data_IF_227185207617
#
_entry.id   IF_227185207617
#
_cell.length_a   1.000
_cell.length_b   1.000
_cell.length_c   1.000
_cell.angle_alpha   90.00
_cell.angle_beta   90.00
_cell.angle_gamma   90.00
#
_symmetry.space_group_name_H-M   'P 1'
#
loop_
_entity.id
_entity.type
_entity.pdbx_description
1 polymer ?
#
# COMPACT_ATOMS: atom_id res chain seq x y z
N UNK A 1 -20.92 5.26 2.37
CA UNK A 1 -19.42 4.34 2.56
C UNK A 1 -19.33 3.37 4.10
N UNK A 2 -18.98 4.36 5.19
CA UNK A 2 -19.08 4.04 6.49
C UNK A 2 -19.69 2.65 6.97
N UNK A 3 -21.21 2.86 6.25
CA UNK A 3 -21.88 2.10 6.33
C UNK A 3 -22.18 0.52 5.77
N UNK A 4 -21.25 1.20 4.95
CA UNK A 4 -21.26 -0.38 3.60
C UNK A 4 -20.15 -1.23 4.12
N UNK A 5 -19.07 -0.60 4.87
CA UNK A 5 -18.03 -1.35 5.43
C UNK A 5 -18.57 -2.02 6.39
N UNK A 6 -19.38 -1.64 7.30
CA UNK A 6 -20.26 -2.17 8.38
C UNK A 6 -20.94 -4.15 8.05
N UNK A 7 -21.16 -3.87 6.75
CA UNK A 7 -21.29 -5.06 6.63
C UNK A 7 -20.71 -6.03 6.02
N UNK A 8 -19.17 -5.86 6.14
CA UNK A 8 -18.46 -7.17 5.95
C UNK A 8 -17.42 -7.22 7.27
N UNK A 9 -17.63 -6.23 8.02
CA UNK A 9 -16.73 -6.31 9.92
C UNK A 9 -16.58 -7.74 9.90
N UNK A 10 -17.61 -8.65 9.80
CA UNK A 10 -17.53 -10.36 10.30
C UNK A 10 -16.86 -10.82 9.14
N UNK A 11 -16.62 -10.33 7.81
CA UNK A 11 -15.55 -11.22 6.89
C UNK A 11 -14.49 -11.34 7.06
N UNK A 12 -13.96 -12.35 7.14
CA UNK A 12 -12.55 -12.35 6.93
C UNK A 12 -11.70 -12.38 5.67
N UNK A 13 -10.37 -12.57 5.90
CA UNK A 13 -9.57 -12.19 4.34
C UNK A 13 -9.86 -11.24 3.49
N UNK A 14 -10.67 -10.20 3.73
CA UNK A 14 -11.11 -8.86 2.80
C UNK A 14 -9.62 -7.85 3.21
N UNK A 15 -8.84 -7.51 2.18
CA UNK A 15 -7.86 -6.45 2.19
C UNK A 15 -8.39 -5.39 1.84
N UNK A 16 -8.90 -4.19 2.58
CA UNK A 16 -8.88 -2.72 2.33
C UNK A 16 -8.01 -1.64 2.25
N UNK A 17 -7.75 -1.01 0.73
CA UNK A 17 -7.10 -0.49 -0.06
C UNK A 17 -7.29 0.72 -0.07
N UNK A 18 -7.26 2.30 0.69
CA UNK A 18 -7.70 3.86 0.65
C UNK A 18 -6.67 4.46 0.44
N UNK A 19 -6.71 5.00 -1.10
CA UNK A 19 -5.47 5.83 -1.48
C UNK A 19 -6.11 7.25 -1.47
N UNK A 20 -5.28 8.08 -0.76
CA UNK A 20 -5.78 9.71 -1.13
C UNK A 20 -4.89 10.62 -1.83
N UNK A 21 -5.46 11.70 -2.84
CA UNK A 21 -4.86 12.65 -3.63
C UNK A 21 -3.39 12.92 -2.27
N UNK A 22 -3.62 13.00 -1.00
CA UNK A 22 -2.32 13.62 -0.48
C UNK A 22 -1.06 12.36 -0.39
N UNK A 23 -1.00 11.95 -1.35
CA UNK A 23 -0.56 10.59 -1.74
C UNK A 23 -0.16 9.87 -0.05
N UNK A 24 -1.26 9.64 0.35
CA UNK A 24 -1.22 8.62 1.55
C UNK A 24 -1.86 7.13 0.86
N UNK A 25 -1.93 6.13 1.58
CA UNK A 25 -2.24 4.51 1.12
C UNK A 25 -2.60 4.15 2.40
N UNK A 26 -3.81 3.45 2.82
CA UNK A 26 -3.98 3.21 3.98
C UNK A 26 -4.44 1.26 3.72
N UNK A 27 -4.00 0.47 4.75
CA UNK A 27 -4.24 -0.91 4.10
C UNK A 27 -5.13 -1.47 5.09
N UNK A 28 -6.36 -2.28 5.52
CA UNK A 28 -7.19 -2.20 6.55
C UNK A 28 -7.13 -4.01 6.05
N UNK A 29 -6.06 -4.94 7.06
CA UNK A 29 -6.55 -6.35 7.49
C UNK A 29 -7.50 -6.42 7.85
N UNK A 30 -8.51 -5.91 8.71
CA UNK A 30 -9.21 -5.94 9.18
C UNK A 30 -10.67 -5.03 8.78
N UNK A 31 -11.45 -5.09 8.73
CA UNK A 31 -12.86 -3.97 8.51
C UNK A 31 -13.44 -3.23 9.14
N UNK A 32 -13.37 -4.09 10.47
CA UNK A 32 -13.74 -3.46 11.92
C UNK A 32 -13.61 -2.30 12.66
N UNK A 33 -14.02 -1.19 12.35
CA UNK A 33 -13.85 -0.09 13.03
C UNK A 33 -13.12 0.82 12.37
N UNK A 34 -12.32 0.78 10.73
CA UNK A 34 -12.29 1.92 10.17
C UNK A 34 -12.36 3.09 10.25
N UNK A 35 -11.89 3.80 10.13
CA UNK A 35 -12.78 5.01 10.24
C UNK A 35 -11.79 5.82 8.15
N UNK A 36 -12.77 6.37 8.19
CA UNK A 36 -12.11 6.41 6.64
C UNK A 36 -11.73 7.96 6.72
N UNK A 37 -10.65 8.66 6.14
CA UNK A 37 -10.43 10.03 5.67
C UNK A 37 -11.45 10.69 5.02
N UNK A 38 -11.80 11.89 6.59
CA UNK A 38 -12.84 13.18 5.95
C UNK A 38 -12.49 13.36 4.73
N UNK A 39 -11.85 13.42 3.81
CA UNK A 39 -11.42 14.50 2.52
C UNK A 39 -12.29 13.71 1.59
N UNK A 40 -12.85 15.35 0.71
CA UNK A 40 -13.30 14.64 -0.86
C UNK A 40 -13.17 14.16 -1.71
N UNK A 41 -11.42 13.58 -2.00
CA UNK A 41 -11.05 12.84 -3.24
C UNK A 41 -9.92 11.74 -2.54
N UNK A 42 -10.36 10.44 -2.83
CA UNK A 42 -9.80 9.11 -2.00
C UNK A 42 -10.67 8.17 -2.95
N UNK A 43 -9.34 7.02 -3.07
CA UNK A 43 -9.93 5.89 -4.22
C UNK A 43 -10.11 4.34 -3.15
N UNK A 44 -10.80 3.75 -3.32
CA UNK A 44 -11.17 2.60 -2.49
C UNK A 44 -11.10 1.14 -3.45
N UNK A 45 -10.77 0.32 -3.02
CA UNK A 45 -10.34 -0.88 -3.32
C UNK A 45 -10.34 -1.91 -2.36
N UNK A 46 -11.04 -3.18 -2.61
CA UNK A 46 -11.56 -4.33 -1.51
C UNK A 46 -11.42 -5.64 -2.41
N UNK A 47 -10.65 -6.24 -2.06
CA UNK A 47 -10.35 -7.76 -2.54
C UNK A 47 -9.98 -8.66 -1.22
N UNK A 48 -10.37 -10.02 -1.73
CA UNK A 48 -9.98 -11.29 -1.14
C UNK A 48 -8.85 -11.55 -1.23
N UNK A 49 -8.78 -11.70 -3.35
CA UNK A 49 -7.18 -12.26 -3.47
C UNK A 49 -5.76 -11.72 -3.32
N UNK A 50 -5.29 -12.40 -2.64
CA UNK A 50 -3.92 -11.50 -2.75
C UNK A 50 -3.25 -11.11 -4.51
N UNK A 51 -3.50 -11.69 -4.89
CA UNK A 51 -3.26 -11.44 -6.56
C UNK A 51 -3.39 -10.34 -7.21
N UNK A 52 -4.85 -9.53 -6.70
CA UNK A 52 -5.41 -8.78 -6.85
C UNK A 52 -4.87 -7.37 -5.95
N UNK A 53 -4.88 -8.03 -4.64
CA UNK A 53 -4.05 -6.97 -3.81
C UNK A 53 -2.61 -6.54 -4.54
N UNK A 54 -1.56 -7.67 -4.23
CA UNK A 54 -0.43 -7.12 -5.20
C UNK A 54 -0.54 -6.25 -6.13
N UNK A 55 -1.41 -6.73 -7.21
CA UNK A 55 -1.73 -5.25 -8.32
C UNK A 55 -1.52 -4.02 -7.95
N UNK A 56 -2.83 -3.91 -6.88
CA UNK A 56 -2.95 -2.46 -6.63
C UNK A 56 -2.22 -2.28 -5.78
N UNK A 57 -1.22 -2.85 -5.14
CA UNK A 57 -0.32 -2.28 -4.58
C UNK A 57 0.68 -1.65 -5.36
N UNK A 58 0.73 -2.49 -6.30
CA UNK A 58 2.04 -2.38 -7.51
C UNK A 58 1.38 -0.90 -8.03
N UNK A 59 0.49 -1.14 -8.53
CA UNK A 59 -0.35 0.20 -8.99
C UNK A 59 0.05 1.30 -8.48
N UNK A 60 -0.19 1.70 -6.93
CA UNK A 60 -0.35 2.43 -6.22
C UNK A 60 1.15 3.23 -5.86
N UNK A 61 2.22 2.06 -5.62
CA UNK A 61 3.57 2.57 -5.73
C UNK A 61 3.95 3.37 -7.13
N UNK A 62 3.62 2.42 -8.03
CA UNK A 62 3.90 3.27 -9.65
C UNK A 62 3.64 4.78 -10.13
N UNK A 63 2.05 4.69 -9.53
CA UNK A 63 1.88 5.89 -9.90
C UNK A 63 1.22 6.99 -8.83
N UNK A 64 0.99 6.85 -8.31
CA UNK A 64 1.26 8.07 -6.50
C UNK A 64 2.03 8.39 -6.48
N UNK A 65 3.27 7.39 -6.69
CA UNK A 65 4.36 7.47 -5.54
C UNK A 65 4.22 7.87 -4.15
N UNK A 66 3.69 7.59 -3.67
CA UNK A 66 2.72 7.42 -1.49
C UNK A 66 3.64 8.06 -1.19
N UNK A 67 3.87 9.19 -0.38
CA UNK A 67 4.68 9.58 1.19
C UNK A 67 4.92 8.61 1.89
N UNK A 68 3.68 8.17 2.29
CA UNK A 68 3.28 6.88 3.64
C UNK A 68 2.40 6.26 3.01
N UNK A 69 2.68 4.78 3.48
CA UNK A 69 1.68 3.96 3.31
C UNK A 69 1.65 3.04 4.34
N UNK A 70 0.51 3.18 5.15
CA UNK A 70 -0.08 2.52 6.86
C UNK A 70 -0.77 1.07 6.10
N UNK A 71 0.03 0.12 7.00
CA UNK A 71 -0.83 -1.38 6.75
C UNK A 71 -1.10 -1.08 8.42
N UNK A 72 -2.69 -0.89 8.94
CA UNK A 72 -3.04 -1.06 9.71
C UNK A 72 -3.70 -3.07 10.30
N UNK A 73 -2.80 -3.54 10.69
CA UNK A 73 -2.98 -5.04 10.71
C UNK A 73 -2.13 -5.52 12.35
N UNK A 74 -2.30 -6.36 12.72
CA UNK A 74 -1.45 -7.02 13.41
C UNK A 74 -0.42 -7.61 12.91
N UNK A 75 1.03 -7.30 13.70
CA UNK A 75 2.58 -7.24 13.26
C UNK A 75 2.61 -8.85 12.26
N UNK A 76 1.81 -9.72 12.49
CA UNK A 76 1.90 -10.94 11.61
C UNK A 76 1.30 -11.05 10.61
N UNK A 77 0.87 -10.21 10.29
CA UNK A 77 -0.19 -10.40 8.87
C UNK A 77 0.39 -10.27 7.88
N UNK A 78 -0.32 -11.45 6.73
CA UNK A 78 0.13 -12.03 5.75
C UNK A 78 0.36 -10.42 4.80
N UNK A 79 -0.50 -9.19 4.35
CA UNK A 79 -0.36 -8.72 4.05
C UNK A 79 0.86 -7.50 4.43
N UNK A 80 1.08 -7.33 5.79
CA UNK A 80 2.28 -6.62 5.75
C UNK A 80 3.83 -7.60 5.47
N UNK A 81 3.68 -9.04 5.98
CA UNK A 81 4.64 -9.63 5.57
C UNK A 81 5.23 -9.51 3.81
N UNK A 82 3.90 -9.19 3.19
CA UNK A 82 4.05 -9.70 1.73
C UNK A 82 4.60 -7.83 1.41
N UNK A 83 4.13 -6.87 2.11
CA UNK A 83 4.67 -5.37 1.67
C UNK A 83 6.13 -5.17 1.82
N UNK A 84 6.47 -6.21 3.17
CA UNK A 84 8.07 -5.93 3.99
C UNK A 84 8.79 -6.53 2.64
N UNK A 85 8.48 -7.99 2.28
CA UNK A 85 9.38 -8.77 1.25
C UNK A 85 9.32 -7.89 0.30
N UNK A 86 8.12 -7.41 -0.52
CA UNK A 86 8.18 -6.46 -1.79
C UNK A 86 9.04 -5.66 -1.78
N UNK A 87 8.96 -4.71 -0.46
CA UNK A 87 9.91 -3.11 -0.32
C UNK A 87 11.46 -3.68 -0.52
N UNK A 88 11.91 -4.84 1.04
CA UNK A 88 13.03 -5.04 1.41
C UNK A 88 13.85 -5.78 0.47
N UNK A 89 13.23 -6.79 -0.26
CA UNK A 89 13.81 -7.10 -1.47
C UNK A 89 13.76 -6.77 -2.77
N UNK A 90 13.95 -5.70 -2.73
CA UNK A 90 14.44 -4.46 -3.86
C UNK A 90 16.00 -4.60 -4.00
N UNK A 91 16.33 -4.44 -5.30
CA UNK A 91 17.77 -4.68 -5.73
C UNK A 91 18.41 -3.31 -5.71
N UNK A 92 19.10 -2.97 -5.35
CA UNK A 92 19.65 -1.68 -5.02
C UNK A 92 19.58 -1.04 -6.94
N UNK A 93 20.02 -1.85 -7.48
CA UNK A 93 19.72 -1.68 -9.31
C UNK A 93 18.90 -2.64 -9.82
N UNK A 94 17.91 -2.71 -9.96
CA UNK A 94 16.34 -3.88 -10.28
C UNK A 94 17.17 -3.87 -11.97
N UNK A 95 17.23 -5.35 -12.41
CA UNK A 95 17.51 -5.42 -14.07
C UNK A 95 15.79 -5.76 -14.53
N UNK A 96 14.69 -5.74 -13.74
CA UNK A 96 13.64 -5.61 -14.13
C UNK A 96 13.32 -5.39 -15.23
N UNK A 97 13.88 -4.14 -16.13
CA UNK A 97 13.16 -3.68 -16.99
C UNK A 97 14.28 -3.44 -18.12
N UNK A 98 14.41 -4.36 -19.20
CA UNK A 98 14.95 -4.25 -20.37
C UNK A 98 13.88 -3.32 -21.49
N UNK A 99 12.99 -2.89 -21.60
CA UNK A 99 12.72 -2.14 -22.19
C UNK A 99 11.35 -0.29 -21.71
N UNK A 100 11.53 -0.69 -20.07
CA UNK A 100 10.45 0.51 -19.56
C UNK A 100 10.71 0.63 -18.77
N UNK A 101 11.76 1.02 -18.25
CA UNK A 101 12.29 1.60 -16.54
C UNK A 101 11.64 2.23 -16.09
N UNK A 102 10.35 3.27 -17.01
CA UNK A 102 9.48 4.41 -16.30
C UNK A 102 8.45 3.80 -15.53
N UNK A 103 8.27 2.42 -16.29
CA UNK A 103 6.89 1.61 -15.49
C UNK A 103 6.95 0.60 -13.42
N UNK A 104 8.51 1.03 -13.66
CA UNK A 104 8.44 -0.14 -12.66
C UNK A 104 8.78 0.76 -11.09
N UNK A 105 8.37 0.87 -10.31
CA UNK A 105 8.43 2.00 -9.08
C UNK A 105 9.66 1.61 -8.16
N UNK A 106 10.38 0.27 -8.85
CA UNK A 106 11.27 0.12 -7.62
C UNK A 106 12.63 1.13 -8.40
N UNK A 107 12.63 1.21 -9.31
CA UNK A 107 14.42 2.31 -10.06
C UNK A 107 13.58 3.58 -9.44
N UNK A 108 12.89 4.05 -8.68
CA UNK A 108 12.26 4.96 -8.70
C UNK A 108 12.32 5.27 -6.71
N UNK A 109 12.52 4.42 -6.13
CA UNK A 109 12.28 3.75 -4.63
C UNK A 109 13.54 4.47 -4.32
N UNK A 110 14.14 5.43 -4.01
CA UNK A 110 15.48 6.23 -2.72
C UNK A 110 15.66 5.03 -1.46
N UNK A 111 14.58 5.69 -1.07
CA UNK A 111 15.18 5.18 0.96
C UNK A 111 13.52 4.66 1.12
N UNK A 112 13.54 3.84 2.16
CA UNK A 112 12.37 3.28 3.05
C UNK A 112 12.53 3.27 4.31
N UNK A 113 12.08 4.37 5.51
CA UNK A 113 11.39 4.14 6.68
C UNK A 113 10.33 3.23 7.05
N UNK A 114 10.55 2.25 7.89
CA UNK A 114 9.81 1.74 8.50
C UNK A 114 9.45 2.27 9.94
N UNK A 115 7.80 2.05 10.10
CA UNK A 115 8.07 2.34 11.95
C UNK A 115 6.65 1.34 12.16
N UNK A 116 7.28 0.97 12.74
CA UNK A 116 6.36 -0.26 13.28
C UNK A 116 5.36 0.04 15.35
N UNK A 117 4.50 -0.04 14.72
CA UNK A 117 3.46 0.27 16.55
C UNK A 117 2.78 -1.17 16.57
N UNK A 118 2.11 -1.08 17.80
CA UNK A 118 1.04 -2.63 18.03
C UNK A 118 -0.08 -2.41 17.30
N UNK A 119 -0.50 -1.16 16.58
CA UNK A 119 -1.98 -1.25 15.55
C UNK A 119 -1.27 -1.02 13.88
N UNK A 120 -0.71 -0.86 14.16
CA UNK A 120 0.29 -0.41 12.68
C UNK A 120 1.25 -0.75 12.05
N UNK A 121 1.89 -0.84 10.93
CA UNK A 121 3.24 -0.49 10.58
C UNK A 121 3.10 0.69 8.98
N UNK A 122 4.07 1.72 9.76
CA UNK A 122 4.08 3.06 8.29
C UNK A 122 5.43 2.66 7.94
N UNK A 123 5.37 2.74 6.98
CA UNK A 123 6.10 2.89 5.24
C UNK A 123 6.42 4.19 4.72
N UNK A 124 7.52 5.40 5.12
CA UNK A 124 7.49 6.48 4.55
C UNK A 124 8.82 5.96 4.08
N UNK A 125 8.18 6.37 2.12
CA UNK A 125 9.15 6.78 1.44
C UNK A 125 9.42 7.79 0.52
N UNK A 126 11.41 7.73 0.20
CA UNK A 126 11.56 8.92 -0.30
C UNK A 126 12.04 8.42 -1.78
N UNK A 127 11.17 8.81 -2.83
CA UNK A 127 11.16 9.19 -4.30
C UNK A 127 12.72 9.98 -4.93
N UNK A 128 13.08 9.05 -6.07
CA UNK A 128 14.05 9.90 -6.95
C UNK A 128 13.16 10.58 -7.49
N UNK A 129 13.65 12.21 -7.97
CA UNK A 129 12.94 13.15 -8.72
C UNK A 129 12.73 11.93 -10.16
N UNK A 130 11.28 12.32 -10.62
CA UNK A 130 11.15 11.47 -11.89
C UNK A 130 11.67 12.37 -13.05
N UNK A 131 13.21 11.85 -13.58
CA UNK A 131 14.10 12.33 -14.91
C UNK A 131 12.49 13.05 -15.94
N UNK A 132 12.82 14.44 -16.30
CA UNK A 132 11.84 15.30 -17.34
C UNK A 132 12.62 14.89 -18.42
#
# INVERSE_FOLDING_TARGET
MQKFLQNFEQSNGFKFVVSTNQKNVTIYDKLRGIKLPTCSAYKMELTKSSSVFREIINSELRTSHPSDMRVVSCSSSESLQFIKEMIMTREENPNCCHYYSQKCWRHYLKDVKIVETVDHTTFTFKWLPLSG
#
